data_IF_312867899339
#
_entry.id   IF_312867899339
#
_cell.length_a   1.000
_cell.length_b   1.000
_cell.length_c   1.000
_cell.angle_alpha   90.00
_cell.angle_beta   90.00
_cell.angle_gamma   90.00
#
_symmetry.space_group_name_H-M   'P 1'
#
loop_
_entity.id
_entity.type
_entity.pdbx_description
1 polymer ?
#
# COMPACT_ATOMS: atom_id res chain seq x y z
N UNK A 1 -45.98 58.85 -32.42
CA UNK A 1 -45.79 57.44 -31.81
C UNK A 1 -44.65 57.01 -32.18
N UNK A 2 -43.58 57.03 -31.32
CA UNK A 2 -42.27 56.22 -31.42
C UNK A 2 -42.02 55.27 -30.69
N UNK A 3 -41.92 54.30 -31.77
CA UNK A 3 -41.65 52.98 -31.34
C UNK A 3 -39.65 52.61 -30.98
N UNK A 4 -39.44 52.73 -29.72
CA UNK A 4 -38.22 52.48 -29.37
C UNK A 4 -37.86 51.14 -29.50
N UNK A 5 -37.63 50.25 -30.08
CA UNK A 5 -36.55 49.01 -30.49
C UNK A 5 -35.35 48.87 -29.06
N UNK A 6 -35.82 48.05 -28.44
CA UNK A 6 -34.39 47.93 -26.91
C UNK A 6 -33.77 46.67 -27.39
N UNK A 7 -32.92 46.82 -28.44
CA UNK A 7 -31.68 46.12 -28.34
C UNK A 7 -30.89 44.75 -27.68
N UNK A 8 -31.31 43.88 -26.91
CA UNK A 8 -30.70 43.22 -25.70
C UNK A 8 -29.03 42.59 -26.24
N UNK A 9 -28.54 43.21 -25.58
CA UNK A 9 -27.62 41.98 -26.52
C UNK A 9 -27.07 41.52 -25.18
N UNK A 10 -27.06 40.74 -25.30
CA UNK A 10 -26.77 38.98 -24.42
C UNK A 10 -25.19 38.87 -24.32
N UNK A 11 -24.59 39.11 -23.09
CA UNK A 11 -23.35 39.14 -23.21
C UNK A 11 -23.20 37.52 -22.53
N UNK A 12 -22.92 36.91 -23.96
CA UNK A 12 -22.18 34.91 -23.48
C UNK A 12 -20.99 35.27 -22.89
N UNK A 13 -20.85 35.76 -21.45
CA UNK A 13 -19.69 35.13 -21.01
C UNK A 13 -19.22 33.96 -20.98
N UNK A 14 -18.21 33.68 -22.19
CA UNK A 14 -17.23 32.75 -21.64
C UNK A 14 -16.90 32.33 -20.00
N UNK A 15 -17.57 31.48 -19.55
CA UNK A 15 -16.88 31.27 -18.38
C UNK A 15 -15.60 30.50 -18.86
N UNK A 16 -14.47 31.06 -18.66
CA UNK A 16 -13.00 30.57 -18.55
C UNK A 16 -13.30 29.39 -17.37
N UNK A 17 -13.37 28.30 -18.03
CA UNK A 17 -12.65 26.81 -16.44
C UNK A 17 -11.33 27.44 -16.62
N UNK A 18 -11.31 27.63 -14.82
CA UNK A 18 -10.12 27.94 -14.11
C UNK A 18 -9.75 26.78 -14.34
N UNK A 19 -8.46 26.46 -15.63
CA UNK A 19 -7.34 25.13 -15.94
C UNK A 19 -6.45 24.83 -14.71
N UNK A 20 -6.61 25.74 -13.56
CA UNK A 20 -5.93 25.46 -12.10
C UNK A 20 -6.54 25.11 -10.72
N UNK A 21 -7.59 24.66 -11.07
CA UNK A 21 -8.11 23.94 -9.77
C UNK A 21 -7.92 22.59 -9.66
N UNK A 22 -7.50 21.69 -8.43
CA UNK A 22 -7.04 20.52 -8.91
C UNK A 22 -8.44 19.87 -9.04
N UNK A 23 -8.38 18.33 -9.59
CA UNK A 23 -9.70 17.66 -9.45
C UNK A 23 -9.48 16.40 -8.93
N UNK A 24 -10.32 16.13 -7.91
CA UNK A 24 -10.64 14.89 -6.59
C UNK A 24 -11.30 14.02 -7.08
N UNK A 25 -10.72 12.56 -6.94
CA UNK A 25 -11.66 11.67 -6.80
C UNK A 25 -11.48 11.08 -5.63
N UNK A 26 -12.87 9.90 -4.70
CA UNK A 26 -12.54 9.27 -3.78
C UNK A 26 -13.58 8.13 -3.69
N UNK A 27 -13.11 6.77 -3.53
CA UNK A 27 -13.91 5.79 -3.84
C UNK A 27 -13.09 4.94 -3.24
N UNK A 28 -14.06 3.22 -2.54
CA UNK A 28 -13.82 2.74 -1.61
C UNK A 28 -13.39 1.16 -2.55
N UNK A 29 -12.46 1.12 -2.33
CA UNK A 29 -11.67 -0.27 -3.36
C UNK A 29 -10.65 -0.76 -2.21
N UNK A 30 -10.18 -2.20 -2.71
CA UNK A 30 -8.95 -3.24 -1.81
C UNK A 30 -9.53 -2.89 -0.21
N UNK A 31 -10.64 -2.06 0.23
CA UNK A 31 -10.47 -2.62 1.89
C UNK A 31 -10.25 -1.34 2.00
N UNK A 32 -10.05 0.19 0.99
CA UNK A 32 -9.91 1.31 1.89
C UNK A 32 -10.17 2.26 1.42
N UNK A 33 -10.41 3.92 1.34
CA UNK A 33 -10.91 4.73 0.91
C UNK A 33 -8.84 4.92 0.11
N UNK A 34 -9.53 5.47 -1.52
CA UNK A 34 -8.79 6.11 -2.26
C UNK A 34 -8.74 7.06 -2.85
N UNK A 35 -8.08 7.69 -2.47
CA UNK A 35 -7.95 9.20 -3.44
C UNK A 35 -7.41 9.72 -4.31
N UNK A 36 -7.29 10.18 -5.36
CA UNK A 36 -6.80 10.52 -6.62
C UNK A 36 -6.91 12.42 -6.70
N UNK A 37 -6.08 12.61 -6.83
CA UNK A 37 -5.81 14.36 -6.72
C UNK A 37 -4.87 14.56 -7.82
N UNK A 38 -5.29 15.11 -8.91
CA UNK A 38 -4.84 15.73 -9.85
C UNK A 38 -4.81 17.66 -9.74
N UNK A 39 -3.15 17.89 -10.40
CA UNK A 39 -3.13 19.36 -9.58
C UNK A 39 -2.63 20.06 -11.05
N UNK A 40 -2.20 19.62 -12.29
CA UNK A 40 -1.43 20.33 -13.15
C UNK A 40 -2.62 19.99 -14.60
N UNK A 41 -3.86 19.99 -14.07
CA UNK A 41 -4.86 19.37 -15.51
C UNK A 41 -5.27 18.11 -15.01
N UNK A 42 -6.53 17.49 -16.10
CA UNK A 42 -6.76 16.66 -15.89
C UNK A 42 -8.29 16.99 -15.63
N UNK A 43 -8.92 15.67 -16.30
CA UNK A 43 -10.61 15.90 -16.13
C UNK A 43 -11.06 14.24 -15.42
N UNK A 44 -12.38 14.15 -15.50
CA UNK A 44 -12.91 13.01 -14.73
C UNK A 44 -13.03 11.84 -15.66
N UNK A 45 -12.51 11.74 -16.94
CA UNK A 45 -12.12 10.65 -17.97
C UNK A 45 -10.93 9.72 -17.65
N UNK A 46 -10.31 10.72 -17.29
CA UNK A 46 -8.61 10.43 -16.82
C UNK A 46 -8.72 10.00 -15.24
N UNK A 47 -9.49 10.46 -13.88
CA UNK A 47 -10.15 9.61 -13.14
C UNK A 47 -10.56 8.75 -13.19
N UNK A 48 -11.75 8.62 -14.02
CA UNK A 48 -12.56 7.01 -14.81
C UNK A 48 -11.58 5.92 -14.71
N UNK A 49 -10.49 6.18 -16.18
CA UNK A 49 -9.63 5.52 -16.44
C UNK A 49 -8.52 4.67 -15.40
N UNK A 50 -8.20 5.66 -14.30
CA UNK A 50 -7.38 4.98 -13.23
C UNK A 50 -7.99 4.30 -12.61
N UNK A 51 -9.14 4.41 -12.05
CA UNK A 51 -10.39 3.89 -10.76
C UNK A 51 -10.85 2.22 -11.50
N UNK A 52 -10.95 2.77 -12.90
CA UNK A 52 -11.37 1.49 -13.73
C UNK A 52 -10.14 0.38 -13.62
N UNK A 53 -8.76 0.83 -13.90
CA UNK A 53 -7.38 0.08 -13.32
C UNK A 53 -7.49 -0.58 -11.94
N UNK A 54 -7.39 0.04 -11.19
CA UNK A 54 -7.79 -0.10 -9.27
C UNK A 54 -8.81 -1.36 -9.29
N UNK A 55 -9.80 -1.24 -10.10
CA UNK A 55 -10.88 -2.11 -9.94
C UNK A 55 -9.81 -3.69 -10.54
N UNK A 56 -9.73 -3.37 -11.74
CA UNK A 56 -9.25 -4.48 -12.63
C UNK A 56 -8.41 -5.46 -12.04
N UNK A 57 -7.23 -4.04 -11.21
CA UNK A 57 -6.68 -5.12 -9.95
C UNK A 57 -6.84 -6.02 -8.99
N UNK A 58 -7.85 -5.18 -8.10
CA UNK A 58 -8.36 -5.95 -7.48
C UNK A 58 -9.33 -7.31 -7.52
N UNK A 59 -9.77 -7.09 -9.06
CA UNK A 59 -10.91 -8.36 -8.91
C UNK A 59 -9.79 -9.01 -9.49
N UNK A 60 -8.68 -8.94 -10.04
CA UNK A 60 -7.50 -10.00 -10.24
C UNK A 60 -7.01 -10.89 -8.95
N UNK A 61 -6.72 -10.11 -8.10
CA UNK A 61 -5.93 -10.71 -6.94
C UNK A 61 -6.36 -10.58 -5.87
N UNK A 62 -7.47 -9.93 -5.01
CA UNK A 62 -8.02 -9.82 -4.25
C UNK A 62 -8.40 -11.38 -3.47
N UNK A 63 -7.95 -11.86 -2.61
CA UNK A 63 -8.58 -13.42 -1.80
C UNK A 63 -9.96 -12.84 -0.57
N UNK A 64 -10.83 -11.82 -0.53
CA UNK A 64 -11.93 -11.17 -0.46
C UNK A 64 -12.81 -10.87 -1.34
N UNK A 65 -12.37 -11.66 -2.53
CA UNK A 65 -13.77 -12.10 -3.39
C UNK A 65 -13.58 -13.31 -4.20
N UNK A 66 -14.94 -13.77 -4.78
CA UNK A 66 -14.51 -15.16 -5.42
C UNK A 66 -14.33 -14.77 -6.74
N UNK A 67 -14.18 -15.82 -7.73
CA UNK A 67 -13.42 -16.17 -8.69
C UNK A 67 -12.23 -14.85 -8.99
N UNK A 68 -11.31 -14.76 -8.24
CA UNK A 68 -10.24 -13.73 -8.69
C UNK A 68 -9.04 -15.41 -9.11
N UNK A 69 -8.11 -14.48 -9.45
CA UNK A 69 -7.45 -15.24 -10.58
C UNK A 69 -6.32 -16.01 -8.88
N UNK A 70 -5.96 -15.26 -7.75
CA UNK A 70 -5.19 -15.85 -6.46
C UNK A 70 -6.72 -16.34 -6.05
N UNK A 71 -7.84 -16.22 -5.88
CA UNK A 71 -8.84 -17.33 -5.76
C UNK A 71 -8.40 -18.46 -6.17
N UNK A 72 -8.43 -18.68 -7.57
CA UNK A 72 -8.56 -19.78 -8.30
C UNK A 72 -7.21 -20.78 -8.10
N UNK A 73 -6.04 -19.81 -7.62
CA UNK A 73 -4.73 -20.31 -7.19
C UNK A 73 -4.51 -21.23 -5.85
N UNK A 74 -5.30 -20.42 -5.09
CA UNK A 74 -5.60 -21.04 -3.30
C UNK A 74 -6.54 -22.47 -3.59
N UNK A 75 -7.63 -22.61 -4.73
CA UNK A 75 -8.62 -23.27 -4.55
C UNK A 75 -7.82 -24.93 -5.36
N UNK A 76 -6.90 -24.19 -6.12
CA UNK A 76 -6.24 -25.46 -7.22
C UNK A 76 -5.06 -26.08 -6.34
N UNK A 77 -4.69 -25.38 -5.44
CA UNK A 77 -3.70 -25.61 -4.18
C UNK A 77 -3.33 -27.18 -4.05
N UNK A 78 -2.57 -28.09 -3.99
CA UNK A 78 -1.70 -29.22 -4.37
C UNK A 78 -2.12 -30.33 -5.52
N UNK A 79 -3.14 -29.44 -6.36
CA UNK A 79 -3.83 -30.01 -7.36
C UNK A 79 -3.58 -29.90 -8.53
N UNK A 80 -3.34 -28.89 -9.21
CA UNK A 80 -3.16 -28.38 -10.23
C UNK A 80 -2.64 -26.95 -10.36
N UNK A 81 -1.76 -26.50 -11.77
CA UNK A 81 -1.10 -25.32 -12.40
C UNK A 81 -2.25 -24.15 -13.11
N UNK A 82 -2.18 -23.12 -12.20
CA UNK A 82 -2.93 -22.02 -12.74
C UNK A 82 -2.27 -21.17 -13.60
N UNK A 83 -2.84 -20.96 -14.75
CA UNK A 83 -2.41 -19.74 -15.66
C UNK A 83 -3.41 -18.33 -15.40
N UNK A 84 -2.05 -17.70 -15.13
CA UNK A 84 -2.20 -16.17 -14.44
C UNK A 84 -2.25 -15.46 -15.73
N UNK A 85 -2.90 -14.46 -15.59
CA UNK A 85 -2.59 -13.06 -16.22
C UNK A 85 -1.24 -12.37 -15.61
N UNK A 86 -0.53 -11.71 -16.82
CA UNK A 86 1.06 -11.05 -16.99
C UNK A 86 0.52 -9.80 -15.17
N UNK A 87 -0.50 -9.27 -15.13
CA UNK A 87 -0.65 -8.68 -14.10
C UNK A 87 -0.27 -9.46 -12.78
N UNK A 88 -1.40 -10.08 -12.62
CA UNK A 88 -1.18 -11.37 -11.36
C UNK A 88 0.12 -12.21 -11.10
N UNK A 89 0.44 -12.26 -12.39
CA UNK A 89 2.19 -13.44 -12.28
C UNK A 89 3.10 -12.05 -11.92
N UNK A 90 2.81 -10.71 -12.32
CA UNK A 90 4.25 -9.69 -12.02
C UNK A 90 3.83 -9.53 -10.70
N UNK A 91 2.45 -9.43 -10.10
CA UNK A 91 2.83 -9.08 -8.58
C UNK A 91 3.12 -10.27 -7.69
N UNK A 92 2.48 -11.60 -8.03
CA UNK A 92 2.95 -12.79 -7.26
C UNK A 92 4.32 -13.31 -7.67
N UNK A 93 5.27 -12.95 -8.48
CA UNK A 93 6.62 -12.99 -8.97
C UNK A 93 7.33 -11.83 -7.89
N UNK A 94 6.93 -11.13 -7.73
CA UNK A 94 7.63 -9.69 -6.75
C UNK A 94 7.38 -10.05 -5.12
N UNK A 95 5.81 -11.02 -5.13
CA UNK A 95 5.93 -11.07 -3.53
C UNK A 95 6.52 -12.52 -3.20
N UNK A 96 7.21 -13.60 -4.13
CA UNK A 96 7.86 -14.54 -4.38
C UNK A 96 9.28 -13.83 -3.84
N UNK A 97 10.04 -12.74 -4.56
CA UNK A 97 10.95 -12.31 -4.72
C UNK A 97 11.57 -11.46 -2.75
N UNK A 98 10.53 -10.66 -2.61
CA UNK A 98 10.43 -10.22 -1.61
C UNK A 98 10.01 -11.24 0.25
N UNK A 99 9.71 -12.65 -0.49
CA UNK A 99 9.51 -14.13 0.60
C UNK A 99 11.08 -14.07 0.59
N UNK A 100 11.86 -14.46 -0.70
CA UNK A 100 12.81 -15.11 -0.29
C UNK A 100 13.93 -13.75 0.35
N UNK A 101 13.78 -12.59 0.00
CA UNK A 101 14.57 -11.65 0.19
C UNK A 101 14.74 -11.20 1.86
N UNK A 102 13.74 -11.70 2.96
CA UNK A 102 13.40 -11.36 3.90
C UNK A 102 13.60 -12.73 4.68
N UNK A 103 13.96 -13.94 3.85
CA UNK A 103 14.24 -15.44 4.26
C UNK A 103 12.92 -15.86 4.85
N UNK A 104 11.48 -15.63 4.64
CA UNK A 104 10.44 -15.83 4.77
C UNK A 104 9.67 -15.05 6.03
N UNK A 105 10.50 -14.15 6.77
CA UNK A 105 9.60 -13.37 7.78
C UNK A 105 8.52 -12.20 6.82
N UNK A 106 8.69 -12.41 5.80
CA UNK A 106 7.56 -11.64 4.83
C UNK A 106 7.37 -13.17 4.53
N UNK A 107 6.43 -13.37 4.06
CA UNK A 107 5.83 -14.66 3.20
C UNK A 107 4.27 -14.37 2.69
N UNK A 108 4.40 -14.33 1.13
CA UNK A 108 2.87 -14.21 0.71
C UNK A 108 1.97 -15.72 1.08
N UNK A 109 2.59 -16.14 1.33
CA UNK A 109 1.77 -17.60 1.63
C UNK A 109 1.21 -17.37 2.47
N UNK A 110 0.88 -16.34 3.48
CA UNK A 110 0.24 -16.14 4.70
C UNK A 110 -1.04 -16.58 4.68
N UNK A 111 -1.87 -16.44 4.06
CA UNK A 111 -3.52 -16.60 3.79
C UNK A 111 -3.86 -17.09 4.60
N UNK A 112 -3.44 -18.41 4.38
CA UNK A 112 -4.71 -19.41 5.60
C UNK A 112 -4.25 -18.89 7.11
N UNK A 113 -3.43 -18.09 7.70
CA UNK A 113 -3.63 -17.26 8.88
C UNK A 113 -4.20 -16.22 8.81
N UNK A 114 -4.30 -15.55 7.50
CA UNK A 114 -5.14 -13.93 7.72
C UNK A 114 -6.15 -14.24 7.44
N UNK A 115 -6.76 -15.49 7.71
CA UNK A 115 -8.52 -16.14 6.82
C UNK A 115 -8.60 -16.42 8.44
N UNK A 116 -7.42 -17.26 8.95
CA UNK A 116 -7.79 -17.72 10.46
C UNK A 116 -7.90 -16.52 11.52
N UNK A 117 -7.34 -15.34 11.40
CA UNK A 117 -7.38 -14.49 12.42
C UNK A 117 -8.28 -13.24 12.01
N UNK A 118 -8.94 -13.05 10.46
CA UNK A 118 -9.55 -12.05 10.30
C UNK A 118 -9.40 -10.71 10.66
N UNK A 119 -8.39 -10.57 10.83
CA UNK A 119 -8.75 -8.91 11.22
C UNK A 119 -8.93 -7.99 10.45
N UNK A 120 -9.55 -6.91 11.00
CA UNK A 120 -9.95 -6.06 9.78
C UNK A 120 -11.27 -6.28 9.10
N UNK A 121 -11.70 -7.72 9.41
CA UNK A 121 -13.11 -8.73 8.58
C UNK A 121 -13.91 -8.86 9.47
N UNK A 122 -15.56 -9.15 9.15
CA UNK A 122 -16.37 -9.70 9.85
C UNK A 122 -15.80 -10.84 10.55
N UNK A 123 -16.04 -11.75 11.62
CA UNK A 123 -15.47 -12.64 12.49
C UNK A 123 -14.55 -12.62 12.79
N UNK A 124 -13.26 -11.76 12.83
CA UNK A 124 -12.14 -10.95 13.52
C UNK A 124 -12.11 -12.20 14.71
N UNK A 125 -11.14 -12.61 14.99
CA UNK A 125 -10.96 -13.31 16.63
C UNK A 125 -9.38 -13.24 16.75
N UNK A 126 -9.15 -14.06 18.24
CA UNK A 126 -7.86 -14.58 18.43
C UNK A 126 -7.91 -16.18 18.36
N UNK A 127 -7.67 -16.64 17.46
CA UNK A 127 -7.85 -18.05 17.13
C UNK A 127 -6.50 -18.76 18.45
N UNK A 128 -7.22 -20.24 18.88
CA UNK A 128 -6.41 -21.11 19.81
C UNK A 128 -5.38 -21.61 18.85
N UNK A 129 -4.60 -21.72 20.13
CA UNK A 129 -3.07 -22.50 19.57
C UNK A 129 -3.15 -23.73 18.92
N UNK A 130 -4.34 -24.88 18.92
CA UNK A 130 -3.97 -25.59 18.54
C UNK A 130 -4.71 -25.13 16.96
N UNK A 131 -5.03 -24.24 16.46
CA UNK A 131 -5.86 -24.00 15.16
C UNK A 131 -4.90 -23.33 14.24
N UNK A 132 -3.85 -22.33 15.31
CA UNK A 132 -2.48 -21.55 15.11
C UNK A 132 -1.48 -23.08 14.45
N UNK A 133 -0.99 -23.65 15.36
CA UNK A 133 0.01 -24.80 14.86
C UNK A 133 -0.62 -25.60 13.83
N UNK A 134 -1.72 -25.73 13.50
CA UNK A 134 -2.52 -26.47 12.69
C UNK A 134 -1.94 -25.19 11.00
N UNK A 135 -2.44 -23.84 10.78
CA UNK A 135 -2.32 -22.99 9.68
C UNK A 135 -0.54 -23.22 9.78
N UNK A 136 -0.05 -22.62 10.43
CA UNK A 136 1.47 -22.58 10.39
C UNK A 136 1.96 -23.17 9.25
N UNK A 137 1.55 -24.88 9.13
CA UNK A 137 2.07 -25.71 8.75
C UNK A 137 2.10 -25.48 7.16
N UNK A 138 1.08 -24.80 6.50
CA UNK A 138 0.67 -24.25 5.14
C UNK A 138 1.41 -23.48 4.95
N UNK A 139 1.92 -22.47 5.43
CA UNK A 139 2.94 -21.43 4.93
C UNK A 139 4.49 -21.48 4.51
N UNK A 140 5.18 -21.58 3.36
CA UNK A 140 5.84 -21.77 3.23
C UNK A 140 6.35 -21.32 1.60
N UNK A 141 6.76 -19.93 1.30
CA UNK A 141 6.95 -19.31 -0.04
C UNK A 141 7.86 -20.27 -0.90
N UNK A 142 8.79 -21.54 -0.15
CA UNK A 142 9.18 -22.56 -1.21
C UNK A 142 8.33 -23.25 -1.89
N UNK A 143 7.10 -23.34 -1.35
CA UNK A 143 6.28 -24.38 -2.14
C UNK A 143 5.57 -23.75 -3.26
N UNK A 144 5.83 -22.51 -3.70
CA UNK A 144 5.17 -22.02 -5.05
C UNK A 144 6.14 -22.03 -6.27
N UNK A 145 5.93 -23.08 -7.46
CA UNK A 145 6.32 -22.97 -8.85
C UNK A 145 5.56 -21.89 -9.37
N UNK A 146 6.63 -21.10 -10.18
CA UNK A 146 6.03 -20.35 -11.14
C UNK A 146 6.33 -20.52 -12.46
N UNK A 147 6.41 -20.28 -13.73
CA UNK A 147 6.80 -20.58 -14.99
C UNK A 147 6.77 -19.21 -15.76
N UNK A 148 7.87 -18.60 -15.91
CA UNK A 148 8.05 -17.16 -16.61
C UNK A 148 7.40 -17.12 -17.86
N UNK A 149 7.45 -18.36 -18.91
CA UNK A 149 6.95 -18.44 -20.55
C UNK A 149 5.73 -18.95 -20.19
N UNK A 150 4.94 -19.46 -19.37
CA UNK A 150 3.41 -19.97 -19.59
C UNK A 150 2.75 -18.53 -18.09
N UNK A 151 3.08 -17.95 -18.29
CA UNK A 151 2.71 -17.65 -16.83
C UNK A 151 1.61 -18.37 -15.90
N UNK A 152 2.26 -20.13 -15.60
CA UNK A 152 1.28 -20.36 -14.79
C UNK A 152 2.11 -20.47 -13.28
N UNK A 153 1.28 -20.70 -12.39
CA UNK A 153 2.12 -20.85 -10.78
C UNK A 153 1.46 -22.22 -10.18
N UNK A 154 1.83 -22.42 -9.37
CA UNK A 154 1.58 -24.21 -8.68
C UNK A 154 1.48 -23.90 -7.14
N UNK A 155 0.55 -23.76 -6.37
CA UNK A 155 1.02 -24.06 -4.73
C UNK A 155 1.01 -25.67 -4.56
N UNK A 156 2.36 -26.20 -4.29
CA UNK A 156 2.58 -27.35 -4.24
C UNK A 156 1.75 -28.49 -3.20
N UNK A 157 1.38 -27.99 -2.16
CA UNK A 157 0.47 -28.80 -1.24
C UNK A 157 -0.95 -28.15 -1.00
N UNK A 158 -1.49 -28.56 -1.11
CA UNK A 158 -3.01 -28.34 -0.51
C UNK A 158 -3.54 -27.78 0.72
N UNK A 159 -4.18 -27.01 0.96
CA UNK A 159 -4.53 -25.63 2.28
C UNK A 159 -3.33 -24.79 2.26
N UNK A 160 -2.71 -24.50 1.37
CA UNK A 160 -1.88 -23.35 0.65
C UNK A 160 -2.42 -22.10 0.37
N UNK A 161 -2.34 -21.03 0.39
CA UNK A 161 -3.54 -19.75 0.04
C UNK A 161 -2.14 -18.92 0.10
N UNK A 162 -1.85 -18.19 -1.09
CA UNK A 162 -1.42 -17.00 -1.56
C UNK A 162 -1.98 -15.70 -0.90
N UNK A 163 -1.95 -14.50 -0.26
CA UNK A 163 -2.28 -13.39 -0.07
C UNK A 163 -1.51 -12.25 -0.50
N UNK A 164 -1.56 -11.32 -1.21
CA UNK A 164 -0.98 -10.30 -2.25
C UNK A 164 -1.32 -9.14 -1.52
N UNK A 165 -2.14 -8.47 -0.54
CA UNK A 165 -2.36 -7.66 0.39
C UNK A 165 -1.64 -6.72 0.69
N UNK A 166 -0.22 -6.84 0.94
CA UNK A 166 1.10 -6.46 1.53
C UNK A 166 1.91 -5.67 0.06
N UNK A 167 1.26 -5.74 -1.41
CA UNK A 167 2.09 -5.41 -2.28
C UNK A 167 1.16 -5.18 -3.41
N UNK A 168 -0.38 -5.43 -3.05
CA UNK A 168 -1.25 -5.02 -4.21
C UNK A 168 -1.67 -3.30 -4.51
N UNK A 169 -1.63 -2.84 -3.19
CA UNK A 169 -1.73 -1.72 -3.64
C UNK A 169 -0.69 -0.57 -3.84
N UNK A 170 0.82 -1.07 -3.92
CA UNK A 170 2.05 -0.39 -4.19
C UNK A 170 2.08 -1.20 -5.74
N UNK A 171 1.57 -1.74 -6.49
CA UNK A 171 1.65 -2.00 -7.97
C UNK A 171 0.03 -1.55 -8.44
N UNK A 172 -1.16 -1.32 -7.85
CA UNK A 172 -1.99 -0.52 -8.42
C UNK A 172 -1.74 0.89 -8.24
N UNK A 173 -0.79 1.51 -7.32
CA UNK A 173 -0.25 2.97 -7.09
C UNK A 173 0.80 2.86 -8.84
N UNK A 174 1.51 2.19 -8.72
CA UNK A 174 2.34 2.40 -9.95
C UNK A 174 1.63 1.94 -11.28
N UNK A 175 1.07 1.68 -11.39
CA UNK A 175 -0.49 1.55 -12.61
C UNK A 175 -0.84 2.80 -13.33
N UNK A 176 -1.22 3.40 -11.83
CA UNK A 176 -2.62 4.91 -11.61
C UNK A 176 -1.04 5.78 -12.11
N UNK A 177 0.25 5.81 -11.42
CA UNK A 177 1.17 6.90 -12.20
C UNK A 177 1.63 6.43 -13.57
N UNK A 178 1.73 5.13 -14.12
CA UNK A 178 1.96 4.95 -15.27
C UNK A 178 0.68 5.55 -16.15
N UNK A 179 -0.29 5.46 -15.79
CA UNK A 179 -1.43 5.81 -16.52
C UNK A 179 -1.26 7.28 -16.73
N UNK A 180 -1.24 8.22 -15.40
CA UNK A 180 -0.81 9.61 -15.25
C UNK A 180 -0.35 10.15 -16.25
N UNK A 181 1.36 9.09 -16.27
CA UNK A 181 2.25 10.10 -17.25
C UNK A 181 2.00 9.79 -18.72
N UNK A 182 1.20 8.89 -18.67
CA UNK A 182 1.08 8.87 -20.31
C UNK A 182 -0.36 9.74 -20.86
N UNK A 183 -1.48 10.06 -19.84
CA UNK A 183 -1.91 11.18 -20.13
C UNK A 183 -1.42 12.70 -19.99
N UNK A 184 -0.22 12.82 -19.55
CA UNK A 184 0.51 13.86 -19.49
C UNK A 184 0.24 14.98 -18.23
N UNK A 185 -0.29 14.27 -17.00
CA UNK A 185 -0.51 14.42 -15.57
C UNK A 185 1.30 14.63 -15.16
N UNK A 186 1.57 15.28 -14.85
CA UNK A 186 2.94 15.62 -13.66
C UNK A 186 2.75 15.44 -12.53
N UNK A 187 1.62 16.29 -12.09
CA UNK A 187 1.96 16.45 -10.54
C UNK A 187 0.38 16.33 -10.26
N UNK A 188 0.24 15.14 -9.21
CA UNK A 188 -0.74 14.53 -8.72
C UNK A 188 -0.69 13.67 -7.27
N UNK A 189 -1.10 13.53 -6.14
CA UNK A 189 -1.33 13.02 -5.15
C UNK A 189 -2.36 11.43 -5.67
N UNK A 190 -1.90 10.34 -5.12
CA UNK A 190 -2.19 9.15 -5.87
C UNK A 190 -2.09 8.42 -4.08
N UNK A 191 -3.81 8.57 -3.08
CA UNK A 191 -3.72 8.06 -2.03
C UNK A 191 -4.27 6.35 -1.97
N UNK A 192 -3.67 5.33 -2.09
CA UNK A 192 -4.43 4.05 -1.99
C UNK A 192 -4.51 3.94 -0.14
N UNK A 193 -5.20 4.77 0.30
CA UNK A 193 -5.12 4.21 2.41
C UNK A 193 -4.07 4.18 2.64
N UNK A 194 -2.94 4.99 2.77
CA UNK A 194 -1.49 5.16 3.53
C UNK A 194 -0.45 4.77 2.78
N UNK A 195 -0.73 4.08 1.12
CA UNK A 195 0.16 3.65 0.34
C UNK A 195 0.17 5.10 -0.92
N UNK A 196 1.03 6.26 -0.58
CA UNK A 196 0.69 7.66 -1.18
C UNK A 196 2.36 7.56 -2.35
N UNK A 197 1.55 7.96 -3.44
CA UNK A 197 2.60 8.31 -4.51
C UNK A 197 2.31 9.67 -4.90
N UNK A 198 3.26 10.17 -4.20
CA UNK A 198 3.36 11.79 -4.86
C UNK A 198 4.32 12.28 -6.39
N UNK A 199 3.44 12.17 -7.24
CA UNK A 199 3.67 12.67 -8.74
C UNK A 199 4.15 13.71 -9.02
N UNK A 200 5.57 13.59 -9.25
CA UNK A 200 6.18 14.96 -9.75
C UNK A 200 6.30 16.08 -8.38
N UNK A 201 5.94 17.24 -8.45
CA UNK A 201 6.35 18.13 -7.73
C UNK A 201 4.80 19.24 -7.73
N UNK A 202 4.55 19.79 -6.47
CA UNK A 202 2.74 20.18 -5.97
C UNK A 202 2.91 21.71 -7.15
N UNK A 203 4.40 22.00 -7.20
CA UNK A 203 4.21 23.20 -8.43
C UNK A 203 5.77 23.49 -8.88
N UNK A 204 5.87 24.51 -9.91
CA UNK A 204 7.73 24.81 -9.91
C UNK A 204 7.90 24.74 -8.55
N UNK A 205 7.70 25.21 -8.01
CA UNK A 205 8.66 25.82 -7.12
C UNK A 205 9.04 24.45 -5.67
N UNK A 206 8.15 24.09 -5.32
CA UNK A 206 7.51 22.98 -4.09
C UNK A 206 7.80 21.68 -4.99
N UNK A 207 8.67 20.70 -4.11
CA UNK A 207 8.56 19.44 -3.49
C UNK A 207 6.51 19.38 -3.20
N UNK A 208 6.63 17.68 -2.36
CA UNK A 208 5.24 17.27 -2.10
C UNK A 208 5.77 17.48 -0.20
N UNK A 209 5.53 17.59 0.71
CA UNK A 209 4.79 17.32 2.05
C UNK A 209 4.75 16.38 2.37
N UNK A 210 4.34 14.83 2.15
CA UNK A 210 3.91 14.03 2.55
C UNK A 210 3.81 13.75 4.55
N UNK A 211 2.56 13.93 4.82
CA UNK A 211 2.27 13.29 6.35
C UNK A 211 2.75 12.57 6.99
N UNK A 212 3.39 12.17 8.03
CA UNK A 212 3.59 10.57 8.93
C UNK A 212 2.59 10.91 9.82
N UNK A 213 1.95 9.83 9.76
CA UNK A 213 1.06 9.50 10.27
C UNK A 213 1.71 9.11 11.95
N UNK A 214 0.42 9.76 13.16
CA UNK A 214 1.12 9.48 14.73
C UNK A 214 0.35 7.34 15.04
N UNK A 215 1.20 6.90 15.30
CA UNK A 215 0.49 5.66 15.49
C UNK A 215 -0.38 5.18 16.69
N UNK A 216 -0.38 6.35 17.31
CA UNK A 216 -0.86 7.00 18.88
C UNK A 216 -2.22 7.25 18.76
N UNK A 217 -2.68 7.92 17.63
CA UNK A 217 -4.07 8.87 17.65
C UNK A 217 -4.47 8.70 16.43
N UNK A 218 -5.84 9.44 16.33
CA UNK A 218 -6.62 9.07 15.84
C UNK A 218 -6.34 9.64 13.99
N UNK A 219 -6.57 8.79 12.61
CA UNK A 219 -6.18 8.75 11.63
C UNK A 219 -6.30 10.39 11.07
N UNK A 220 -5.26 11.24 10.61
CA UNK A 220 -4.80 12.23 9.98
C UNK A 220 -4.33 13.15 11.18
N UNK A 221 -4.07 12.39 12.48
CA UNK A 221 -3.28 13.26 13.03
C UNK A 221 -1.35 12.98 13.28
N UNK A 222 -0.98 13.75 12.35
CA UNK A 222 0.68 13.98 12.07
C UNK A 222 1.47 13.92 13.22
N UNK A 223 2.40 12.97 13.31
CA UNK A 223 3.51 13.64 13.91
C UNK A 223 4.89 14.68 13.00
N UNK A 224 4.88 14.53 11.80
CA UNK A 224 6.01 15.28 11.35
C UNK A 224 5.59 14.90 9.47
N UNK A 225 6.18 15.43 8.56
CA UNK A 225 6.28 15.18 7.45
C UNK A 225 7.38 15.05 6.81
N UNK A 226 7.38 14.56 5.93
CA UNK A 226 8.63 14.17 5.04
C UNK A 226 8.43 15.46 3.25
N UNK A 227 9.85 15.74 2.91
CA UNK A 227 9.70 16.05 1.60
C UNK A 227 10.26 15.35 0.28
N UNK A 228 8.94 15.42 -0.69
CA UNK A 228 9.46 14.38 -1.34
C UNK A 228 9.07 14.77 -3.22
N UNK A 229 10.05 14.16 -3.59
CA UNK A 229 9.58 14.48 -5.44
C UNK A 229 9.63 13.04 -6.03
N UNK A 230 8.54 12.94 -6.97
CA UNK A 230 8.47 12.17 -7.82
C UNK A 230 8.39 10.50 -7.28
N UNK A 231 8.29 10.55 -5.29
CA UNK A 231 8.42 9.25 -4.56
C UNK A 231 6.98 8.65 -4.06
N UNK A 232 6.82 7.59 -3.49
CA UNK A 232 6.08 6.77 -2.99
C UNK A 232 6.31 7.26 -1.54
N UNK A 233 5.30 7.14 -0.48
CA UNK A 233 5.64 6.82 0.68
C UNK A 233 4.98 6.10 1.01
N UNK A 234 5.41 5.15 1.67
CA UNK A 234 4.01 3.61 2.10
C UNK A 234 4.58 3.61 3.45
N UNK A 235 3.39 3.55 4.68
CA UNK A 235 3.48 2.98 5.68
C UNK A 235 2.91 1.68 5.95
N UNK A 236 3.42 0.76 6.89
CA UNK A 236 2.98 -0.64 7.97
C UNK A 236 2.84 0.16 8.80
N UNK A 237 1.76 -0.15 9.52
CA UNK A 237 1.95 0.06 11.27
C UNK A 237 1.03 -0.69 11.72
N UNK A 238 0.96 -1.11 13.56
CA UNK A 238 0.04 -1.60 14.69
C UNK A 238 -1.60 -1.50 14.31
N UNK A 239 -1.54 -0.16 14.50
CA UNK A 239 -2.67 1.13 14.18
C UNK A 239 -4.05 0.95 13.36
N UNK A 240 -3.31 0.12 11.88
CA UNK A 240 -3.89 0.45 10.09
C UNK A 240 -5.21 -0.76 10.90
N UNK A 241 -4.80 -2.18 11.65
CA UNK A 241 -6.18 -3.09 11.24
C UNK A 241 -6.05 -3.84 12.89
N UNK A 242 -6.84 -3.90 13.64
CA UNK A 242 -6.61 -4.70 14.99
C UNK A 242 -7.34 -5.26 15.52
N UNK A 243 -7.58 -6.16 16.47
CA UNK A 243 -8.57 -6.63 17.44
C UNK A 243 -8.03 -6.41 18.60
N UNK A 244 -8.61 -6.43 19.74
CA UNK A 244 -8.27 -5.79 20.82
C UNK A 244 -9.17 -7.00 21.84
N UNK A 245 -8.46 -8.04 22.65
CA UNK A 245 -9.33 -9.15 23.45
C UNK A 245 -8.38 -9.59 24.73
N UNK A 246 -8.81 -9.01 26.11
CA UNK A 246 -8.17 -9.18 27.28
C UNK A 246 -7.30 -8.31 27.51
N UNK A 247 -7.57 -7.19 27.04
CA UNK A 247 -6.17 -5.97 26.47
C UNK A 247 -5.24 -6.07 26.42
N UNK A 248 -5.04 -6.78 25.66
CA UNK A 248 -4.06 -7.34 24.47
C UNK A 248 -4.62 -6.78 22.98
N UNK A 249 -3.72 -5.85 22.36
CA UNK A 249 -3.71 -5.92 20.84
C UNK A 249 -3.27 -6.53 19.69
N UNK A 250 -3.72 -7.08 19.23
CA UNK A 250 -3.73 -8.31 18.27
C UNK A 250 -3.60 -7.62 16.90
N UNK A 251 -2.64 -7.12 16.36
CA UNK A 251 -2.42 -6.28 14.94
C UNK A 251 -2.52 -7.05 13.68
N UNK A 252 -2.49 -7.11 12.62
CA UNK A 252 -2.46 -7.47 10.89
C UNK A 252 -1.39 -8.07 10.88
N UNK A 253 -0.46 -7.95 11.36
CA UNK A 253 0.80 -7.74 10.36
C UNK A 253 1.46 -9.48 11.41
N UNK A 254 0.95 -10.53 11.12
CA UNK A 254 1.65 -11.84 11.30
C UNK A 254 2.98 -12.46 10.93
N UNK A 255 3.30 -12.82 11.95
CA UNK A 255 4.61 -13.74 12.09
C UNK A 255 4.38 -15.22 11.48
N UNK A 256 4.62 -15.57 10.46
CA UNK A 256 4.57 -17.11 9.57
C UNK A 256 5.11 -18.04 10.15
N UNK A 257 5.94 -17.55 11.36
CA UNK A 257 6.79 -18.74 11.93
C UNK A 257 5.72 -19.30 13.52
N UNK A 258 5.21 -18.14 14.30
CA UNK A 258 4.28 -18.67 15.31
C UNK A 258 3.36 -18.09 15.14
N UNK A 259 2.69 -17.81 13.87
CA UNK A 259 1.08 -17.69 13.85
C UNK A 259 0.92 -16.65 14.72
N UNK A 260 1.27 -15.70 15.28
CA UNK A 260 0.90 -14.36 16.32
C UNK A 260 1.28 -13.06 15.34
N UNK A 261 0.81 -12.35 15.66
CA UNK A 261 1.39 -11.05 15.25
C UNK A 261 2.88 -10.93 15.63
N UNK A 262 3.63 -9.74 14.68
CA UNK A 262 4.82 -9.98 15.07
C UNK A 262 5.06 -8.67 16.90
N UNK A 263 5.73 -8.98 17.34
CA UNK A 263 6.37 -8.81 18.37
C UNK A 263 7.66 -7.67 18.47
N UNK A 264 7.37 -6.66 17.88
CA UNK A 264 8.64 -5.46 17.41
C UNK A 264 8.61 -4.26 18.66
N UNK A 265 9.66 -3.75 18.45
CA UNK A 265 9.80 -2.21 19.38
C UNK A 265 9.15 -1.19 18.43
N UNK A 266 8.31 -1.26 17.07
CA UNK A 266 8.12 -0.44 16.05
C UNK A 266 6.47 -0.07 16.36
N UNK A 267 6.42 1.07 16.30
CA UNK A 267 4.71 1.29 15.86
C UNK A 267 4.55 1.75 14.55
N UNK A 268 4.89 2.13 13.71
CA UNK A 268 4.85 2.09 12.52
C UNK A 268 6.35 2.38 11.66
N UNK A 269 6.30 1.81 10.34
CA UNK A 269 7.38 2.23 9.35
C UNK A 269 6.92 2.81 8.06
N UNK A 270 7.64 3.75 7.99
CA UNK A 270 7.27 4.33 6.43
C UNK A 270 8.46 4.60 5.66
N UNK A 271 8.21 3.68 4.54
CA UNK A 271 9.62 3.33 3.25
C UNK A 271 9.21 4.44 2.23
N UNK A 272 10.02 5.29 1.58
CA UNK A 272 10.33 5.68 1.15
C UNK A 272 11.18 5.16 -0.19
N UNK A 273 10.63 5.34 -1.78
CA UNK A 273 11.27 4.28 -2.52
C UNK A 273 11.02 5.26 -3.81
N UNK A 274 11.21 4.74 -4.86
CA UNK A 274 11.08 5.29 -6.59
C UNK A 274 9.28 4.87 -6.85
N UNK A 275 9.65 3.31 -6.45
CA UNK A 275 8.59 2.11 -6.83
C UNK A 275 7.62 2.05 -5.85
N UNK A 276 5.89 2.24 -5.83
CA UNK A 276 5.23 1.76 -4.58
C UNK A 276 4.80 0.26 -4.34
N UNK A 277 5.07 -0.46 -5.05
CA UNK A 277 5.35 -2.05 -5.26
C UNK A 277 6.12 -2.68 -4.64
N UNK A 278 7.24 -1.19 -4.36
CA UNK A 278 8.67 -2.18 -3.79
C UNK A 278 8.31 -1.84 -2.49
N UNK A 279 8.09 -0.25 -2.45
CA UNK A 279 8.14 0.40 -0.85
C UNK A 279 7.06 -0.10 0.42
N UNK A 280 5.50 -0.66 -0.89
CA UNK A 280 4.74 -1.80 -0.02
C UNK A 280 4.86 -2.45 0.76
N UNK A 281 5.79 -3.78 0.19
CA UNK A 281 6.57 -4.93 0.22
C UNK A 281 7.38 -4.67 1.69
N UNK A 282 8.41 -3.70 1.39
CA UNK A 282 8.93 -3.43 1.85
C UNK A 282 9.10 -2.94 3.19
N UNK A 283 7.71 -2.18 3.63
CA UNK A 283 6.96 -1.77 4.58
C UNK A 283 7.00 -2.85 5.78
N UNK A 284 6.18 -3.79 5.03
CA UNK A 284 5.87 -5.02 5.98
C UNK A 284 6.91 -6.16 6.60
N UNK A 285 7.89 -6.50 5.63
CA UNK A 285 9.32 -6.74 5.34
C UNK A 285 10.37 -6.09 6.29
N UNK A 286 10.39 -4.67 6.38
CA UNK A 286 11.10 -4.01 7.32
C UNK A 286 10.42 -3.89 8.97
N UNK A 287 9.22 -3.85 8.85
CA UNK A 287 8.43 -3.89 9.73
C UNK A 287 8.90 -5.04 11.10
N UNK A 288 9.13 -6.29 10.34
CA UNK A 288 9.25 -7.72 10.84
C UNK A 288 10.91 -7.92 11.27
N UNK A 289 11.62 -6.59 11.05
CA UNK A 289 12.98 -6.57 11.27
C UNK A 289 13.53 -6.08 12.75
N UNK A 290 12.43 -5.01 13.34
CA UNK A 290 12.49 -3.90 14.49
C UNK A 290 13.67 -3.02 13.52
N UNK A 291 13.79 -1.79 14.60
CA UNK A 291 14.32 -0.76 14.18
C UNK A 291 15.97 -0.90 14.13
N UNK A 292 16.57 -1.45 14.94
CA UNK A 292 18.39 -1.59 14.29
C UNK A 292 18.56 -2.29 13.08
N UNK A 293 18.07 -3.97 13.20
CA UNK A 293 18.30 -4.29 11.94
C UNK A 293 17.26 -3.99 10.59
N UNK A 294 16.18 -3.16 10.79
CA UNK A 294 15.59 -2.76 9.65
C UNK A 294 16.16 -1.16 9.11
N UNK A 295 16.74 -0.69 9.97
CA UNK A 295 17.72 0.52 9.71
C UNK A 295 18.80 -0.22 9.00
N UNK A 296 19.18 -1.02 9.38
CA UNK A 296 20.43 -1.55 8.39
C UNK A 296 20.42 -2.10 7.32
N UNK A 297 19.06 -3.24 7.46
CA UNK A 297 19.01 -3.44 5.85
C UNK A 297 18.79 -2.33 5.02
N UNK A 298 17.43 -1.39 5.25
CA UNK A 298 17.15 0.16 3.79
C UNK A 298 18.44 0.56 3.28
N UNK A 299 19.40 0.86 4.64
CA UNK A 299 20.15 1.45 4.64
C UNK A 299 21.05 1.03 3.19
N UNK A 300 21.16 -0.66 2.92
CA UNK A 300 22.41 -1.08 2.19
C UNK A 300 21.06 -1.45 0.84
N UNK A 301 19.54 -0.86 0.81
CA UNK A 301 18.89 -0.95 -0.39
C UNK A 301 19.46 0.87 -1.17
N UNK A 302 19.34 0.63 -2.66
CA UNK A 302 19.37 1.65 -3.67
C UNK A 302 18.44 2.84 -3.68
N UNK A 303 18.30 3.57 -3.28
CA UNK A 303 17.07 4.55 -3.43
C UNK A 303 15.80 3.96 -2.25
N UNK A 304 16.33 4.12 -1.56
CA UNK A 304 15.16 3.59 -0.57
C UNK A 304 15.49 4.41 0.85
N UNK A 305 14.72 4.78 1.35
CA UNK A 305 14.65 5.09 3.00
C UNK A 305 14.11 5.14 3.77
N UNK A 306 13.95 5.11 4.83
CA UNK A 306 13.04 4.59 5.78
C UNK A 306 13.01 5.96 6.93
N UNK A 307 11.70 5.92 7.53
CA UNK A 307 10.99 6.48 9.05
C UNK A 307 10.42 5.40 9.59
N UNK A 308 11.02 5.06 11.01
CA UNK A 308 10.69 4.49 11.52
C UNK A 308 10.29 4.69 13.10
N UNK A 309 9.50 4.64 13.59
CA UNK A 309 8.53 5.20 14.82
C UNK A 309 8.26 3.73 16.05
N UNK A 310 8.96 3.88 17.21
CA UNK A 310 8.81 3.30 18.14
C UNK A 310 7.41 2.97 19.31
N UNK A 311 7.21 2.14 19.63
CA UNK A 311 6.56 2.21 21.22
C UNK A 311 6.71 3.18 21.75
N UNK A 312 8.11 3.80 22.38
CA UNK A 312 8.05 4.49 23.28
C UNK A 312 8.19 5.94 22.70
N UNK A 313 7.98 6.16 21.67
CA UNK A 313 7.69 7.79 20.84
C UNK A 313 8.93 8.15 20.47
N UNK A 314 10.17 7.16 19.80
CA UNK A 314 11.24 7.62 19.26
C UNK A 314 11.15 7.58 17.39
N UNK A 315 11.99 8.63 17.02
CA UNK A 315 12.07 8.38 15.47
C UNK A 315 13.55 7.71 15.14
N UNK A 316 13.30 7.22 14.24
CA UNK A 316 15.01 6.82 13.71
C UNK A 316 14.76 6.87 12.13
N UNK A 317 15.39 7.41 11.81
CA UNK A 317 15.88 7.99 9.81
C UNK A 317 16.65 7.44 9.64
N UNK A 318 16.59 6.78 8.00
CA UNK A 318 18.07 6.48 7.60
C UNK A 318 18.91 7.87 7.31
N UNK A 319 20.04 7.68 6.66
CA UNK A 319 21.03 8.87 6.61
C UNK A 319 20.53 9.71 5.76
N UNK A 320 19.62 9.39 4.26
CA UNK A 320 19.32 9.85 3.02
C UNK A 320 18.42 10.46 3.44
N UNK A 321 17.31 10.43 4.54
CA UNK A 321 16.09 11.53 4.55
C UNK A 321 15.88 12.01 6.00
N UNK A 322 17.00 12.34 6.51
CA UNK A 322 17.29 13.96 7.56
C UNK A 322 17.14 14.22 7.35
N UNK A 323 17.83 15.45 6.15
CA UNK A 323 17.32 16.74 5.88
C UNK A 323 16.08 16.94 5.52
N UNK A 324 15.25 16.24 4.94
CA UNK A 324 13.85 16.47 4.37
C UNK A 324 13.16 15.53 5.27
N UNK A 325 13.06 15.02 6.18
CA UNK A 325 12.18 14.78 7.69
C UNK A 325 11.68 15.89 8.78
N UNK A 326 10.63 16.74 8.79
CA UNK A 326 10.44 17.55 9.62
C UNK A 326 9.25 17.46 10.50
N UNK A 327 10.15 16.67 11.61
CA UNK A 327 8.94 16.82 13.12
C UNK A 327 8.34 17.97 13.33
N UNK A 328 6.80 17.56 13.57
CA UNK A 328 5.73 18.76 14.17
C UNK A 328 5.67 18.23 15.48
N UNK A 329 5.37 17.16 16.16
CA UNK A 329 5.22 16.93 17.04
C UNK A 329 6.01 16.73 18.55
N UNK A 330 5.51 17.58 19.51
CA UNK A 330 6.56 17.87 20.93
C UNK A 330 6.31 16.28 21.37
N UNK A 331 5.79 15.34 20.97
CA UNK A 331 5.47 14.10 22.13
C UNK A 331 6.76 13.02 21.69
N UNK A 332 7.16 13.19 20.48
CA UNK A 332 8.16 12.67 20.01
C UNK A 332 9.59 13.30 19.51
N UNK A 333 10.65 12.58 19.66
CA UNK A 333 12.11 12.39 19.29
C UNK A 333 12.73 11.92 18.69
N UNK A 334 13.72 12.55 17.73
CA UNK A 334 14.29 11.95 16.66
C UNK A 334 15.73 11.45 17.63
N UNK A 335 15.85 10.39 17.57
CA UNK A 335 16.82 9.06 17.91
C UNK A 335 17.67 8.58 17.06
N UNK A 336 18.60 8.91 16.84
CA UNK A 336 19.89 8.43 15.71
C UNK A 336 21.33 7.94 16.16
#
# INVERSE_FOLDING_TARGET
MIVISILAIGNIGCVKEDINQPISQTEIFMGTPISITLYDGGNQKILDKVFEKIVEIEDLVSINKENTEITKLNESAGVEKVKLSNLSYDILKKGIEYSKLSNGSYDITIGPLVKLWSIGLEGAKVPSKDEINETIGYIDYNNIEINDSTKEAFLTKEGMEVDLGSIAKGYAADEVVKILKQEGIRSAIIDLGGNIYALGSKNSDNNWNVGIQDPFSDRGKVIGAVEVFDKTVVTSGIYERFIEEDGVRYHHILNPKTGYPYETDIAGVSIIADNSIDADALSTLTFTKGVKEGLKFVENLDNVDAIFITNDKKIYLTENIKDNFKLMSNDFEISN
#
